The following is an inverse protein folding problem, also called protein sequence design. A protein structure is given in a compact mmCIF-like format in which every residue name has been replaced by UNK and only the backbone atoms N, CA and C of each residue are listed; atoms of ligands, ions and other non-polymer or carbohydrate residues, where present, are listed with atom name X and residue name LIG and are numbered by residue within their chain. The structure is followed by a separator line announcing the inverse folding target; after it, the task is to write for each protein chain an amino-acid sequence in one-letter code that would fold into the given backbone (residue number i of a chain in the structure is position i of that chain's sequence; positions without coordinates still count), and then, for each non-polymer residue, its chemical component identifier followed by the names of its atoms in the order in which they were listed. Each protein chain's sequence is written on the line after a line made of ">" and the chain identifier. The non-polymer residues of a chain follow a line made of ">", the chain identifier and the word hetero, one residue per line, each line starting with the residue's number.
data_IF_803711583271
#
_entry.id   IF_803711583271
#
_cell.length_a   1.000
_cell.length_b   1.000
_cell.length_c   1.000
_cell.angle_alpha   90.00
_cell.angle_beta   90.00
_cell.angle_gamma   90.00
#
_symmetry.space_group_name_H-M   'P 1'
#
loop_
_entity.id
_entity.type
_entity.pdbx_description
1 polymer ?
#
# COMPACT_ATOMS: atom_id res chain seq x y z
N UNK A 1 -6.65 30.12 -51.43
CA UNK A 1 -5.58 29.66 -51.62
C UNK A 1 -4.82 29.68 -50.52
N UNK A 2 -4.92 28.51 -49.64
CA UNK A 2 -4.53 27.90 -48.76
C UNK A 2 -4.55 27.99 -46.87
N UNK A 3 -4.99 27.68 -46.36
CA UNK A 3 -5.44 27.37 -45.12
C UNK A 3 -3.92 26.86 -44.79
N UNK A 4 -3.39 27.11 -43.63
CA UNK A 4 -2.53 26.30 -42.93
C UNK A 4 -3.33 25.37 -41.72
N UNK A 5 -3.67 24.63 -41.13
CA UNK A 5 -3.69 23.40 -40.48
C UNK A 5 -2.47 23.16 -40.24
N UNK A 6 -2.58 23.58 -38.27
CA UNK A 6 -1.55 22.72 -37.76
C UNK A 6 -2.10 21.69 -37.26
N UNK A 7 -1.94 20.54 -37.81
CA UNK A 7 -1.50 19.00 -36.67
C UNK A 7 -0.51 18.74 -36.57
N UNK A 8 -0.56 17.91 -35.06
CA UNK A 8 0.23 17.87 -33.87
C UNK A 8 0.08 17.89 -32.67
N UNK A 9 -0.34 16.98 -31.92
CA UNK A 9 -0.66 16.80 -30.54
C UNK A 9 -1.37 16.23 -29.54
N UNK A 10 -2.37 15.47 -30.54
CA UNK A 10 -3.12 14.37 -29.44
C UNK A 10 -2.57 12.87 -29.05
N UNK A 11 -1.68 13.04 -28.25
CA UNK A 11 -0.85 12.19 -27.47
C UNK A 11 -0.11 12.77 -26.57
N UNK A 12 -1.46 12.97 -24.96
CA UNK A 12 -0.53 12.51 -23.51
C UNK A 12 -1.69 12.82 -22.72
N UNK A 13 -3.02 13.13 -22.11
CA UNK A 13 -4.11 12.94 -21.71
C UNK A 13 -4.76 11.68 -21.39
N UNK A 14 -4.16 10.77 -21.82
CA UNK A 14 -5.19 9.14 -21.36
C UNK A 14 -4.17 8.11 -20.34
N UNK A 15 -4.80 7.93 -19.68
CA UNK A 15 -4.30 7.40 -17.91
C UNK A 15 -3.09 8.20 -17.38
N UNK A 16 -4.28 9.56 -16.16
CA UNK A 16 -4.08 9.73 -15.33
C UNK A 16 -5.03 9.62 -14.32
N UNK A 17 -5.62 8.81 -14.15
CA UNK A 17 -6.41 8.08 -12.71
C UNK A 17 -5.05 8.77 -11.49
N UNK A 18 -4.94 9.86 -11.08
CA UNK A 18 -4.08 10.47 -9.89
C UNK A 18 -5.28 10.16 -8.58
N UNK A 19 -5.56 8.72 -8.07
CA UNK A 19 -6.28 8.80 -7.13
C UNK A 19 -6.14 9.82 -6.10
N UNK A 20 -7.06 10.83 -6.34
CA UNK A 20 -6.90 11.99 -5.38
C UNK A 20 -7.40 12.23 -3.95
N UNK A 21 -7.34 10.28 -3.59
CA UNK A 21 -7.53 10.22 -2.54
C UNK A 21 -6.19 10.53 -1.23
N UNK A 22 -6.21 11.20 -0.69
CA UNK A 22 -5.09 11.87 0.29
C UNK A 22 -4.29 10.50 0.77
N UNK A 23 -3.42 10.72 0.68
CA UNK A 23 -2.78 9.62 1.47
C UNK A 23 -1.48 10.28 2.60
N UNK A 24 -2.99 10.01 3.75
CA UNK A 24 -2.95 10.14 5.13
C UNK A 24 -1.95 9.48 5.92
N UNK A 25 -0.52 10.59 5.65
CA UNK A 25 0.99 10.15 5.97
C UNK A 25 0.88 10.96 7.45
N UNK A 26 1.59 10.75 8.74
CA UNK A 26 1.62 11.06 9.39
C UNK A 26 3.26 10.93 9.82
N UNK A 27 3.82 12.44 10.22
CA UNK A 27 5.61 11.83 10.28
C UNK A 27 6.06 12.42 11.18
N UNK A 28 6.86 12.16 12.06
CA UNK A 28 7.22 12.71 13.70
C UNK A 28 8.96 12.62 13.19
N UNK A 29 10.06 13.13 14.11
CA UNK A 29 10.99 12.66 13.96
C UNK A 29 12.07 11.30 13.85
N UNK A 30 11.15 10.16 14.43
CA UNK A 30 11.27 8.99 14.26
C UNK A 30 10.52 8.28 13.67
N UNK A 31 8.67 8.13 13.16
CA UNK A 31 7.66 7.50 13.38
C UNK A 31 6.93 8.24 12.02
N UNK A 32 6.60 7.32 10.92
CA UNK A 32 5.65 7.25 9.70
C UNK A 32 4.24 6.53 9.92
N UNK A 33 3.88 6.86 9.90
CA UNK A 33 2.14 6.15 10.08
C UNK A 33 1.60 6.12 8.35
N UNK A 34 1.37 5.65 7.83
CA UNK A 34 0.88 5.09 6.46
C UNK A 34 0.44 4.26 5.95
N UNK A 35 -0.40 4.43 5.37
CA UNK A 35 -0.78 2.88 4.43
C UNK A 35 -0.13 2.02 4.14
N UNK A 36 -0.75 0.80 4.21
CA UNK A 36 0.21 -0.24 3.77
C UNK A 36 0.05 -0.44 2.18
N UNK A 37 1.53 -0.77 1.48
CA UNK A 37 1.74 -1.24 -0.06
C UNK A 37 2.22 -2.62 -0.33
N UNK A 38 2.07 -2.94 -1.69
CA UNK A 38 2.56 -4.79 -2.19
C UNK A 38 3.77 -4.27 -1.88
N UNK A 39 5.13 -3.64 -1.55
CA UNK A 39 6.41 -3.34 -1.35
C UNK A 39 6.89 -3.39 0.51
N UNK A 40 5.75 -3.95 1.33
CA UNK A 40 5.99 -3.78 2.77
C UNK A 40 5.60 -5.64 3.24
N UNK A 41 5.53 -6.35 2.05
CA UNK A 41 5.70 -7.68 2.49
C UNK A 41 6.47 -8.45 3.49
N UNK A 42 7.70 -7.76 2.95
CA UNK A 42 8.75 -8.29 4.16
C UNK A 42 8.96 -7.44 5.57
N UNK A 43 8.63 -6.60 5.42
CA UNK A 43 8.48 -5.56 6.60
C UNK A 43 7.90 -6.12 7.35
N UNK A 44 6.57 -6.53 7.02
CA UNK A 44 5.52 -7.76 7.51
C UNK A 44 5.36 -8.94 7.97
N UNK A 45 5.83 -9.70 7.63
CA UNK A 45 6.55 -10.69 7.57
C UNK A 45 7.21 -10.60 8.96
N UNK A 46 8.60 -10.42 8.67
CA UNK A 46 9.41 -9.56 9.48
C UNK A 46 8.94 -9.34 11.11
N UNK A 47 8.23 -8.35 10.97
CA UNK A 47 7.49 -8.19 12.10
C UNK A 47 6.83 -8.75 12.84
N UNK A 48 6.01 -9.73 11.97
CA UNK A 48 4.72 -10.91 12.98
C UNK A 48 6.07 -12.24 13.31
N UNK A 49 6.79 -12.04 12.62
CA UNK A 49 7.96 -13.66 12.83
C UNK A 49 8.67 -13.37 14.10
N UNK A 50 9.28 -11.78 14.27
CA UNK A 50 9.82 -11.63 15.59
C UNK A 50 8.97 -11.47 16.80
N UNK A 51 7.57 -10.83 16.72
CA UNK A 51 6.57 -10.50 17.43
C UNK A 51 5.74 -11.65 18.30
N UNK A 52 6.23 -13.02 17.47
CA UNK A 52 5.10 -14.21 16.87
C UNK A 52 4.70 -14.66 18.29
N UNK A 53 5.59 -14.63 19.70
CA UNK A 53 5.83 -15.27 20.71
C UNK A 53 4.72 -14.22 21.56
N UNK A 54 5.14 -12.96 21.44
CA UNK A 54 4.25 -12.02 22.11
C UNK A 54 3.17 -11.99 21.70
N UNK A 55 2.32 -11.41 20.23
CA UNK A 55 1.32 -11.76 20.04
C UNK A 55 0.50 -12.85 19.80
N UNK A 56 0.90 -13.97 20.09
CA UNK A 56 0.02 -15.44 20.35
C UNK A 56 -0.72 -15.38 21.21
N UNK A 57 -0.58 -14.93 22.66
CA UNK A 57 -1.72 -14.78 23.90
C UNK A 57 -3.13 -13.83 23.42
N UNK A 58 -2.69 -12.70 22.40
CA UNK A 58 -3.16 -11.45 22.07
C UNK A 58 -4.27 -11.81 21.07
N UNK A 59 -3.51 -12.14 19.74
CA UNK A 59 -4.49 -12.09 19.03
C UNK A 59 -5.40 -13.82 18.42
N UNK A 60 -5.95 -13.65 17.41
CA UNK A 60 -6.76 -15.03 16.96
C UNK A 60 -5.67 -15.68 16.28
N UNK A 61 -6.00 -17.55 16.84
CA UNK A 61 -4.65 -18.24 15.92
C UNK A 61 -4.58 -17.85 14.84
N UNK A 62 -4.09 -18.06 13.76
CA UNK A 62 -3.53 -17.44 12.34
C UNK A 62 -2.48 -18.59 12.10
N UNK A 63 -2.67 -19.13 10.84
CA UNK A 63 -1.75 -19.89 10.14
C UNK A 63 -0.15 -19.12 10.22
N UNK A 64 1.28 -19.83 9.86
CA UNK A 64 2.03 -19.23 9.86
C UNK A 64 2.25 -18.49 8.41
N UNK A 65 2.04 -18.12 7.46
CA UNK A 65 1.91 -17.39 6.28
C UNK A 65 2.37 -15.89 6.33
N UNK A 66 1.88 -15.71 7.87
CA UNK A 66 1.79 -14.27 8.15
C UNK A 66 3.43 -13.95 9.09
N UNK A 67 4.17 -14.58 8.87
CA UNK A 67 5.50 -14.73 8.93
C UNK A 67 6.19 -15.26 7.58
N UNK A 68 5.94 -15.13 6.83
CA UNK A 68 6.36 -15.32 5.30
C UNK A 68 5.53 -14.07 4.19
N UNK A 69 7.02 -13.02 3.51
CA UNK A 69 6.90 -12.21 2.69
C UNK A 69 5.51 -13.27 1.37
N UNK A 70 5.51 -14.18 1.09
CA UNK A 70 4.34 -14.21 0.11
C UNK A 70 3.04 -14.65 0.30
N UNK A 71 2.67 -14.91 1.90
CA UNK A 71 1.87 -14.68 2.28
C UNK A 71 1.26 -13.16 2.70
N UNK A 72 1.95 -12.32 2.49
CA UNK A 72 1.66 -10.88 2.61
C UNK A 72 1.73 -10.30 1.11
N UNK A 73 2.49 -11.25 0.57
CA UNK A 73 2.03 -10.74 -1.21
C UNK A 73 0.78 -10.86 -1.72
N UNK A 74 0.10 -11.67 -1.67
CA UNK A 74 -1.41 -12.18 -1.94
C UNK A 74 -2.47 -11.11 -1.03
N UNK A 75 -2.47 -10.96 0.31
CA UNK A 75 -2.95 -9.91 1.07
C UNK A 75 -2.63 -8.71 0.77
N UNK A 76 -1.28 -8.39 0.81
CA UNK A 76 -1.40 -7.19 0.62
C UNK A 76 -1.94 -6.10 -1.29
N UNK A 77 -2.02 -7.17 -1.81
CA UNK A 77 -2.79 -6.81 -3.48
C UNK A 77 -4.11 -6.66 -3.24
N UNK A 78 -4.94 -7.75 -2.27
CA UNK A 78 -6.28 -7.49 -1.71
C UNK A 78 -6.79 -6.54 -1.52
N UNK A 79 -5.65 -5.83 -0.09
CA UNK A 79 -5.52 -4.73 0.68
C UNK A 79 -5.42 -3.59 -0.04
N UNK A 80 -4.55 -3.36 -0.94
CA UNK A 80 -4.75 -2.76 -2.36
C UNK A 80 -6.03 -2.38 -2.45
N UNK A 81 -6.93 -2.80 -2.96
CA UNK A 81 -8.04 -2.77 -3.72
C UNK A 81 -8.95 -2.43 -2.58
N UNK A 82 -8.93 -2.79 -1.47
CA UNK A 82 -9.95 -2.17 -0.48
C UNK A 82 -9.43 -0.54 0.00
N UNK A 83 -8.14 -0.59 -0.14
CA UNK A 83 -8.48 1.10 -0.53
C UNK A 83 -8.37 1.88 -1.37
N UNK A 84 -8.20 1.09 -2.47
CA UNK A 84 -8.70 1.89 -4.05
C UNK A 84 -10.64 2.45 -3.55
N UNK A 85 -11.10 1.28 -2.79
CA UNK A 85 -12.46 0.63 -3.22
C UNK A 85 -13.18 1.93 -1.82
N UNK A 86 -12.27 2.65 -0.89
CA UNK A 86 -12.34 2.84 0.67
C UNK A 86 -13.44 2.08 1.30
N UNK A 87 -13.24 1.04 1.24
CA UNK A 87 -13.81 0.17 1.96
C UNK A 87 -13.21 -0.88 3.63
N UNK A 88 -11.94 -0.51 3.40
CA UNK A 88 -10.59 -0.44 4.44
C UNK A 88 -9.79 -0.19 4.20
N UNK A 89 -8.72 0.64 5.39
CA UNK A 89 -7.55 1.43 5.42
C UNK A 89 -6.92 1.13 6.45
N UNK A 90 -5.63 -0.10 6.02
CA UNK A 90 -5.05 -0.74 6.77
C UNK A 90 -3.40 0.58 6.68
N UNK A 91 -3.81 0.56 7.74
CA UNK A 91 -1.83 1.50 8.25
C UNK A 91 -0.89 1.04 8.82
N UNK A 92 0.17 1.03 8.93
CA UNK A 92 1.47 0.88 9.38
C UNK A 92 2.32 1.97 10.48
N UNK A 93 3.25 1.43 11.46
CA UNK A 93 3.52 2.81 12.43
C UNK A 93 4.96 1.85 11.75
N UNK A 94 5.69 2.68 11.48
CA UNK A 94 7.01 2.85 11.22
C UNK A 94 8.15 3.48 11.45
N UNK A 95 9.58 3.14 11.85
CA UNK A 95 10.46 4.19 12.00
C UNK A 95 10.97 5.04 10.67
N UNK A 96 11.13 6.15 10.31
CA UNK A 96 11.52 6.78 9.92
C UNK A 96 13.05 6.35 9.23
#
# INVERSE_FOLDING_TARGET
>A
MKTRVKSGGLKKEMFGYRSNVPKVRLTTDRLVVRLVHDRDAWRLADYYAENKAFLKPWEPVRDDSHCYPSGWQARLSMIAEFHKQGSAFYFALLES
#
